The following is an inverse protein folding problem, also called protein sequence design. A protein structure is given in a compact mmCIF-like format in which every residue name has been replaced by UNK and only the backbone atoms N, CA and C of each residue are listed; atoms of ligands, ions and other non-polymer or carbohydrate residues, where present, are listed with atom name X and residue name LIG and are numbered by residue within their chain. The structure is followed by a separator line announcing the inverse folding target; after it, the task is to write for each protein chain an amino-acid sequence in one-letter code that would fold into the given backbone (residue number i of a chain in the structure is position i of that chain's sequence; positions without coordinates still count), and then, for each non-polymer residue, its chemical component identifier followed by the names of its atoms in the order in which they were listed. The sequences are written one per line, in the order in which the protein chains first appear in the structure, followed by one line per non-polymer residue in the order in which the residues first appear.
data_IF_158966373980
#
_entry.id   IF_158966373980
#
_cell.length_a   1.000
_cell.length_b   1.000
_cell.length_c   1.000
_cell.angle_alpha   90.00
_cell.angle_beta   90.00
_cell.angle_gamma   90.00
#
_symmetry.space_group_name_H-M   'P 1'
#
loop_
_entity.id
_entity.type
_entity.pdbx_description
1 polymer ?
#
# COMPACT_ATOMS: atom_id res chain seq x y z
N UNK A 1 3.91 -16.45 -0.98
CA UNK A 1 4.38 -16.80 0.18
C UNK A 1 4.82 -18.88 0.25
N UNK A 2 4.45 -19.06 -0.64
CA UNK A 2 4.48 -20.26 -0.21
C UNK A 2 6.06 -21.49 -0.22
N UNK A 3 7.25 -20.60 -0.12
CA UNK A 3 8.57 -21.26 -0.52
C UNK A 3 8.45 -20.82 1.35
N UNK A 4 7.86 -20.49 1.99
CA UNK A 4 8.06 -20.53 3.77
C UNK A 4 7.02 -21.20 4.48
N UNK A 5 7.93 -21.61 5.73
CA UNK A 5 6.71 -22.83 6.37
C UNK A 5 5.46 -21.14 6.58
N UNK A 6 4.93 -21.80 7.17
CA UNK A 6 3.40 -21.56 7.72
C UNK A 6 3.60 -20.80 9.07
N UNK A 7 3.20 -19.44 9.18
CA UNK A 7 3.46 -18.97 10.99
C UNK A 7 3.15 -17.60 10.93
N UNK A 8 3.81 -16.76 12.20
CA UNK A 8 3.01 -15.32 12.17
C UNK A 8 3.58 -14.44 11.10
N UNK A 9 4.99 -15.09 10.83
CA UNK A 9 5.30 -14.08 9.52
C UNK A 9 4.71 -14.71 8.55
N UNK A 10 4.32 -15.42 7.51
CA UNK A 10 3.74 -15.76 6.66
C UNK A 10 2.29 -15.31 6.98
N UNK A 11 1.56 -15.41 7.67
CA UNK A 11 0.26 -14.91 8.26
C UNK A 11 0.13 -13.35 8.03
N UNK A 12 1.34 -12.82 8.36
CA UNK A 12 1.39 -11.26 8.83
C UNK A 12 1.39 -10.51 7.30
N UNK A 13 2.56 -11.58 6.47
CA UNK A 13 2.05 -10.39 5.23
C UNK A 13 0.91 -10.92 4.09
N UNK A 14 0.69 -12.13 3.93
CA UNK A 14 -0.81 -13.02 3.63
C UNK A 14 -1.64 -11.87 3.97
N UNK A 15 -1.76 -11.51 5.15
CA UNK A 15 -2.72 -10.28 5.77
C UNK A 15 -3.32 -9.38 5.17
N UNK A 16 -1.55 -9.02 5.13
CA UNK A 16 -1.60 -7.22 4.32
C UNK A 16 -2.10 -7.45 3.16
N UNK A 17 -1.68 -8.52 2.06
CA UNK A 17 -1.72 -8.63 0.73
C UNK A 17 -3.27 -8.40 0.83
N UNK A 18 -4.01 -9.46 1.73
CA UNK A 18 -5.53 -9.64 1.37
C UNK A 18 -5.93 -8.20 1.53
N UNK A 19 -5.50 -7.86 2.13
CA UNK A 19 -6.41 -6.02 2.73
C UNK A 19 -6.18 -5.33 1.63
N UNK A 20 -4.74 -5.51 0.98
CA UNK A 20 -4.65 -4.28 -0.45
C UNK A 20 -5.02 -4.92 -1.51
N UNK A 21 -5.47 -6.75 -2.04
CA UNK A 21 -6.19 -7.19 -3.07
C UNK A 21 -7.85 -7.09 -2.94
N UNK A 22 -8.11 -7.15 -1.89
CA UNK A 22 -9.70 -7.47 -1.47
C UNK A 22 -10.35 -6.07 -1.42
N UNK A 23 -9.75 -5.45 -0.59
CA UNK A 23 -10.54 -4.15 -0.05
C UNK A 23 -9.82 -2.73 -0.79
N UNK A 24 -8.69 -2.89 -0.75
CA UNK A 24 -7.78 -1.12 -1.22
C UNK A 24 -7.79 -0.89 -2.88
N UNK A 25 -7.83 -2.07 -3.49
CA UNK A 25 -7.62 -1.76 -4.82
C UNK A 25 -9.06 -1.81 -5.26
N UNK A 26 -9.89 -2.28 -5.08
CA UNK A 26 -11.27 -2.77 -5.47
C UNK A 26 -11.43 -1.60 -5.18
N UNK A 27 -11.86 -0.56 -4.30
CA UNK A 27 -12.01 0.91 -3.74
C UNK A 27 -11.45 1.87 -4.93
N UNK A 28 -10.08 2.04 -4.60
CA UNK A 28 -9.19 2.41 -5.49
C UNK A 28 -9.87 2.23 -7.15
N UNK A 29 -10.24 1.04 -7.90
CA UNK A 29 -10.60 0.74 -9.13
C UNK A 29 -11.97 2.04 -9.36
N UNK A 30 -12.49 1.67 -8.22
CA UNK A 30 -14.07 2.07 -8.37
C UNK A 30 -13.95 3.66 -8.67
N UNK A 31 -13.05 4.40 -7.56
CA UNK A 31 -12.69 5.86 -8.04
C UNK A 31 -12.06 6.42 -9.34
N UNK A 32 -11.05 5.37 -9.22
CA UNK A 32 -10.76 5.55 -10.96
C UNK A 32 -11.51 5.35 -12.08
N UNK A 33 -12.28 4.82 -12.13
CA UNK A 33 -13.01 4.47 -13.07
C UNK A 33 -14.23 5.52 -13.05
N UNK A 34 -14.52 6.14 -12.13
CA UNK A 34 -15.65 6.93 -11.70
C UNK A 34 -15.15 8.86 -12.57
N UNK A 35 -13.34 8.39 -12.36
CA UNK A 35 -12.50 9.74 -12.84
C UNK A 35 -11.66 9.35 -14.56
N UNK A 36 -12.07 8.07 -14.79
CA UNK A 36 -12.03 8.10 -16.18
C UNK A 36 -13.21 8.15 -17.11
N UNK A 37 -14.27 8.11 -16.29
CA UNK A 37 -15.62 8.35 -17.16
C UNK A 37 -16.06 9.59 -18.56
N UNK A 38 -16.59 8.99 -19.52
CA UNK A 38 -16.55 10.25 -20.35
C UNK A 38 -18.89 10.08 -20.91
N UNK A 39 -19.32 11.17 -19.88
CA UNK A 39 -18.36 12.61 -19.32
C UNK A 39 -18.45 11.78 -17.73
N UNK A 40 -17.21 12.42 -16.98
CA UNK A 40 -16.91 12.49 -16.16
C UNK A 40 -17.81 12.28 -15.20
N UNK A 41 -18.00 11.07 -14.09
CA UNK A 41 -19.31 10.99 -13.00
C UNK A 41 -18.68 12.33 -11.62
N UNK A 42 -19.60 12.93 -11.28
CA UNK A 42 -19.62 13.62 -10.01
C UNK A 42 -18.79 12.62 -8.89
N UNK A 43 -17.41 12.74 -8.97
CA UNK A 43 -16.65 11.99 -8.17
C UNK A 43 -16.23 12.78 -6.85
N UNK A 44 -16.43 12.27 -5.41
CA UNK A 44 -15.28 13.38 -4.45
C UNK A 44 -13.92 13.16 -4.60
N UNK A 45 -13.28 14.30 -4.94
CA UNK A 45 -11.78 14.73 -5.19
C UNK A 45 -10.74 13.75 -3.92
N UNK A 46 -11.49 14.38 -2.82
CA UNK A 46 -11.18 13.75 -1.79
C UNK A 46 -11.04 12.30 -1.38
N UNK A 47 -11.96 11.29 -1.73
CA UNK A 47 -12.27 9.97 -1.74
C UNK A 47 -11.26 9.49 -3.09
N UNK A 48 -10.86 10.20 -3.90
CA UNK A 48 -9.76 9.18 -4.90
C UNK A 48 -8.16 9.57 -4.16
N UNK A 49 -8.26 11.00 -4.15
CA UNK A 49 -7.09 11.16 -2.70
C UNK A 49 -6.58 9.99 -1.62
N UNK A 50 -7.56 9.98 -1.29
CA UNK A 50 -7.54 8.76 0.10
C UNK A 50 -7.57 7.64 -0.63
N UNK A 51 -8.11 7.06 -1.60
CA UNK A 51 -7.93 5.78 -1.87
C UNK A 51 -6.66 5.40 -2.68
N UNK A 52 -5.79 6.70 -3.33
CA UNK A 52 -4.47 6.84 -3.61
C UNK A 52 -3.85 6.13 -2.92
N UNK A 53 -3.29 7.21 -1.40
CA UNK A 53 -2.90 7.12 -0.25
C UNK A 53 -2.85 5.78 0.20
N UNK A 54 -3.99 4.71 0.39
CA UNK A 54 -4.70 3.31 1.05
C UNK A 54 -4.13 2.46 0.22
N UNK A 55 -3.50 3.02 -1.00
CA UNK A 55 -2.77 2.19 -2.35
C UNK A 55 -1.11 1.96 -1.90
N UNK A 56 -0.93 2.70 -1.45
CA UNK A 56 0.57 3.29 -1.16
C UNK A 56 0.62 3.00 0.08
N UNK A 57 0.10 2.93 1.19
CA UNK A 57 0.14 2.46 2.26
C UNK A 57 0.01 1.09 2.64
N UNK A 58 -0.99 0.87 1.86
CA UNK A 58 -0.95 -0.77 1.90
C UNK A 58 0.13 -1.44 1.39
N UNK A 59 0.90 -1.16 0.19
CA UNK A 59 2.07 -1.45 -0.37
C UNK A 59 3.12 -1.38 0.41
N UNK A 60 3.45 -0.69 1.15
CA UNK A 60 4.36 0.14 2.07
C UNK A 60 3.98 -0.91 3.53
N UNK A 61 3.01 -1.24 3.67
CA UNK A 61 2.51 -1.85 4.83
C UNK A 61 3.04 -3.79 4.08
N UNK A 62 2.86 -3.85 3.30
CA UNK A 62 3.57 -5.01 2.86
C UNK A 62 5.06 -5.07 2.83
N UNK A 63 5.95 -4.51 2.46
CA UNK A 63 6.92 -4.38 2.72
C UNK A 63 7.55 -4.29 3.73
N UNK A 64 7.12 -3.41 5.02
CA UNK A 64 7.54 -3.65 6.23
C UNK A 64 7.13 -4.91 6.62
N UNK A 65 5.94 -5.59 6.25
CA UNK A 65 5.37 -7.34 6.83
C UNK A 65 6.53 -8.17 6.36
N UNK A 66 6.97 -8.01 5.17
CA UNK A 66 8.30 -9.18 4.28
C UNK A 66 9.28 -8.81 5.12
N UNK A 67 9.61 -7.79 5.85
CA UNK A 67 11.32 -6.90 6.22
C UNK A 67 10.92 -7.87 7.96
N UNK A 68 9.76 -8.15 8.25
CA UNK A 68 9.79 -8.54 9.32
C UNK A 68 10.50 -9.94 9.67
N UNK A 69 10.70 -10.91 8.47
CA UNK A 69 11.75 -12.20 8.30
C UNK A 69 13.47 -11.53 9.22
N UNK A 70 13.65 -10.41 9.16
CA UNK A 70 14.93 -10.08 9.82
C UNK A 70 14.89 -9.75 11.08
N UNK A 71 15.92 -9.63 11.57
CA UNK A 71 16.43 -9.67 13.06
C UNK A 71 16.62 -7.62 13.15
N UNK A 72 16.69 -7.17 14.08
CA UNK A 72 16.37 -5.59 13.94
C UNK A 72 18.04 -5.36 13.75
N UNK A 73 18.88 -6.14 14.08
CA UNK A 73 20.31 -5.90 13.71
C UNK A 73 20.65 -6.56 12.06
N UNK A 74 20.22 -7.16 11.43
CA UNK A 74 20.14 -7.09 10.09
C UNK A 74 19.52 -5.90 9.14
N UNK A 75 18.78 -5.36 9.65
CA UNK A 75 18.24 -4.16 9.27
C UNK A 75 18.61 -2.80 9.36
N UNK A 76 19.24 -2.07 8.26
CA UNK A 76 19.80 -0.83 8.13
C UNK A 76 18.26 0.51 7.95
N UNK A 77 18.77 1.58 7.77
CA UNK A 77 18.11 2.69 7.32
C UNK A 77 17.64 2.89 6.42
N UNK A 78 18.11 2.45 5.61
CA UNK A 78 18.04 2.05 3.98
C UNK A 78 16.62 1.19 3.77
N UNK A 79 16.86 0.11 4.40
CA UNK A 79 15.44 -1.02 4.59
C UNK A 79 14.23 -0.27 4.65
N UNK A 80 14.29 1.12 5.15
CA UNK A 80 12.93 1.67 5.39
C UNK A 80 13.19 3.13 4.85
N UNK A 81 13.59 3.54 3.79
CA UNK A 81 14.05 4.95 3.20
C UNK A 81 12.81 4.53 2.08
N UNK A 82 11.82 4.87 2.38
CA UNK A 82 10.84 5.74 0.95
C UNK A 82 11.89 6.81 0.29
N UNK A 83 11.82 6.73 -0.96
CA UNK A 83 12.36 7.82 -1.65
C UNK A 83 11.45 8.71 -1.68
N UNK A 84 11.23 10.15 -1.27
CA UNK A 84 10.97 11.38 -0.99
C UNK A 84 9.36 11.15 -1.69
N UNK A 85 8.50 10.32 -0.98
CA UNK A 85 6.87 10.92 -1.38
C UNK A 85 6.78 12.36 -0.33
N UNK A 86 7.34 12.06 0.94
CA UNK A 86 6.75 13.22 1.83
C UNK A 86 7.67 14.06 1.47
N UNK A 87 8.72 14.36 1.16
CA UNK A 87 9.18 15.93 0.55
C UNK A 87 8.35 16.51 -0.54
N UNK A 88 7.84 16.11 -1.45
CA UNK A 88 7.09 16.59 -2.19
C UNK A 88 5.88 17.30 -2.06
N UNK A 89 5.09 16.78 -0.53
CA UNK A 89 4.11 17.78 0.02
C UNK A 89 4.29 18.80 0.40
N UNK A 90 5.69 19.29 0.57
CA UNK A 90 6.26 20.39 1.56
C UNK A 90 6.27 21.48 0.01
N UNK A 91 6.49 21.05 -1.29
CA UNK A 91 6.73 21.94 -2.02
C UNK A 91 5.43 21.93 -3.44
N UNK A 92 4.20 22.57 -2.39
CA UNK A 92 2.90 23.15 -3.38
C UNK A 92 2.39 23.95 -3.09
#
# INVERSE_FOLDING_TARGET
MHNYEPGVYTDKVLEATKLLSNTVMPWFTEQAEANSSDPAQPMDENEFIDASHLVYDGTWDIGKAVLMIRTPEELDDSDFEMEDFDIRKGQA
#
